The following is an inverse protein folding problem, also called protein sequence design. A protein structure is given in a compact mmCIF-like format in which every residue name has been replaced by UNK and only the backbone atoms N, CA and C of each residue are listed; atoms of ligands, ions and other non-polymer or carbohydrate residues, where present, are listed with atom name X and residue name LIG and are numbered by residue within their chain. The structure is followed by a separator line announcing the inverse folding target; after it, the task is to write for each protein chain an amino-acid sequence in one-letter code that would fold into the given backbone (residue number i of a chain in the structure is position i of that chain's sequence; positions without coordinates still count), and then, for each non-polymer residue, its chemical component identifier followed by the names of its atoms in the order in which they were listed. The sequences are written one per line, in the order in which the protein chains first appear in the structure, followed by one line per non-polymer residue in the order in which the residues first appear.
data_IF_386891099864
#
_entry.id   IF_386891099864
#
_cell.length_a   1.000
_cell.length_b   1.000
_cell.length_c   1.000
_cell.angle_alpha   90.00
_cell.angle_beta   90.00
_cell.angle_gamma   90.00
#
_symmetry.space_group_name_H-M   'P 1'
#
loop_
_entity.id
_entity.type
_entity.pdbx_description
1 polymer ?
#
# COMPACT_ATOMS: atom_id res chain seq x y z
N UNK A 1 -26.00 -5.84 -23.43
CA UNK A 1 -25.59 -6.92 -23.18
C UNK A 1 -24.05 -7.15 -21.62
N UNK A 2 -23.26 -7.79 -20.83
CA UNK A 2 -22.54 -7.01 -20.33
C UNK A 2 -21.55 -7.18 -21.19
N UNK A 3 -20.97 -5.78 -20.42
CA UNK A 3 -19.08 -6.04 -21.53
C UNK A 3 -18.40 -6.78 -21.36
N UNK A 4 -17.69 -7.44 -22.23
CA UNK A 4 -16.47 -8.61 -21.87
C UNK A 4 -15.31 -7.62 -21.54
N UNK A 5 -15.21 -8.13 -19.93
CA UNK A 5 -13.73 -8.01 -19.54
C UNK A 5 -12.99 -8.00 -20.29
N UNK A 6 -11.90 -6.70 -20.49
CA UNK A 6 -10.50 -6.97 -20.89
C UNK A 6 -9.54 -7.60 -20.38
N UNK A 7 -8.37 -8.55 -20.63
CA UNK A 7 -7.92 -9.29 -19.58
C UNK A 7 -6.60 -7.78 -19.50
N UNK A 8 -6.44 -7.66 -17.78
CA UNK A 8 -4.88 -6.42 -17.67
C UNK A 8 -4.04 -8.05 -17.64
N UNK A 9 -2.59 -6.77 -18.55
CA UNK A 9 -1.58 -7.51 -18.32
C UNK A 9 -0.42 -7.03 -17.37
N UNK A 10 -0.39 -7.78 -16.31
CA UNK A 10 1.11 -7.67 -15.08
C UNK A 10 2.31 -7.89 -15.73
N UNK A 11 2.73 -6.53 -15.50
CA UNK A 11 4.21 -6.45 -16.29
C UNK A 11 5.01 -6.33 -15.04
N UNK A 12 5.15 -5.72 -14.27
CA UNK A 12 5.73 -5.83 -12.92
C UNK A 12 5.40 -6.36 -11.69
N UNK A 13 5.71 -6.94 -10.90
CA UNK A 13 5.41 -6.93 -9.14
C UNK A 13 6.33 -7.59 -8.47
N UNK A 14 5.95 -7.47 -7.05
CA UNK A 14 6.30 -7.51 -5.92
C UNK A 14 6.13 -8.18 -4.38
N UNK A 15 6.43 -8.67 -3.64
CA UNK A 15 6.05 -9.41 -2.52
C UNK A 15 7.07 -8.87 -1.37
N UNK A 16 6.10 -8.10 -0.01
CA UNK A 16 6.84 -8.38 0.88
C UNK A 16 5.80 -9.10 2.02
N UNK A 17 6.33 -9.97 2.72
CA UNK A 17 5.39 -10.86 3.59
C UNK A 17 6.49 -11.15 4.82
N UNK A 18 5.96 -11.74 5.86
CA UNK A 18 6.26 -12.54 7.20
C UNK A 18 7.86 -13.40 6.68
N UNK A 19 7.64 -13.77 5.20
CA UNK A 19 8.47 -14.65 4.59
C UNK A 19 10.12 -14.28 4.32
N UNK A 20 9.36 -12.62 4.67
CA UNK A 20 11.22 -11.85 3.81
C UNK A 20 10.94 -11.06 2.72
N UNK A 21 11.26 -10.21 2.38
CA UNK A 21 11.22 -8.74 1.28
C UNK A 21 11.74 -9.48 0.24
N UNK A 22 10.79 -9.34 -0.74
CA UNK A 22 10.81 -9.83 -2.43
C UNK A 22 10.36 -11.03 -3.18
N UNK A 23 9.56 -11.50 -3.83
CA UNK A 23 9.45 -12.33 -4.53
C UNK A 23 9.81 -14.17 -4.29
N UNK A 24 11.67 -13.72 -4.31
CA UNK A 24 12.41 -14.90 -4.76
C UNK A 24 11.91 -15.48 -3.15
N UNK A 25 12.06 -14.61 -1.97
CA UNK A 25 11.81 -14.76 -0.56
C UNK A 25 10.78 -15.59 -0.39
N UNK A 26 9.40 -15.24 -0.57
CA UNK A 26 8.28 -15.81 -1.29
C UNK A 26 8.33 -17.17 -1.58
N UNK A 27 9.09 -17.43 -2.87
CA UNK A 27 8.98 -18.50 -3.87
C UNK A 27 9.59 -19.43 -2.93
N UNK A 28 10.74 -19.25 -2.26
CA UNK A 28 11.38 -20.29 -1.63
C UNK A 28 10.60 -20.74 -0.38
N UNK A 29 10.07 -19.39 0.42
CA UNK A 29 9.19 -19.93 1.58
C UNK A 29 7.75 -21.01 0.98
N UNK A 30 7.41 -20.68 0.08
CA UNK A 30 6.30 -21.42 -0.31
C UNK A 30 7.15 -22.83 -0.96
N UNK A 31 8.30 -22.94 -1.73
CA UNK A 31 8.56 -24.41 -1.93
C UNK A 31 9.27 -25.03 -1.07
N UNK A 32 9.69 -24.58 0.24
CA UNK A 32 10.23 -25.52 1.25
C UNK A 32 8.91 -25.27 2.26
N UNK A 33 7.73 -25.35 2.11
CA UNK A 33 7.00 -24.88 3.14
C UNK A 33 7.00 -24.13 4.48
N UNK A 34 8.35 -23.44 3.96
CA UNK A 34 8.45 -22.51 5.71
C UNK A 34 7.69 -20.98 5.85
N UNK A 35 7.30 -21.81 7.30
CA UNK A 35 6.71 -20.53 7.95
C UNK A 35 7.05 -19.09 7.65
N UNK A 36 6.42 -17.95 7.68
CA UNK A 36 6.82 -16.80 8.40
C UNK A 36 6.23 -16.57 10.14
N UNK A 37 5.26 -17.20 10.40
CA UNK A 37 4.79 -16.99 11.74
C UNK A 37 5.49 -16.92 12.83
N UNK A 38 5.53 -16.46 13.85
CA UNK A 38 6.47 -16.14 14.97
C UNK A 38 5.48 -16.33 16.11
N UNK A 39 5.82 -16.42 17.68
CA UNK A 39 5.13 -15.75 18.66
C UNK A 39 4.83 -15.01 18.46
N UNK A 40 4.10 -14.14 18.98
CA UNK A 40 3.57 -12.75 19.13
C UNK A 40 4.33 -12.21 20.44
N UNK A 41 4.91 -11.19 19.63
CA UNK A 41 6.19 -10.43 20.54
C UNK A 41 5.91 -8.62 19.88
N UNK A 42 4.94 -8.71 19.30
CA UNK A 42 4.37 -7.39 19.22
C UNK A 42 3.20 -6.55 20.00
N UNK A 43 3.49 -5.35 20.23
CA UNK A 43 2.30 -4.35 21.15
C UNK A 43 2.78 -4.38 22.35
N UNK A 44 1.99 -3.49 23.53
CA UNK A 44 2.27 -3.55 25.12
C UNK A 44 2.65 -4.64 25.61
N UNK A 45 0.85 -5.39 25.53
CA UNK A 45 0.63 -6.38 26.13
C UNK A 45 0.30 -7.58 25.32
N UNK A 46 0.98 -8.12 24.38
CA UNK A 46 1.15 -9.14 23.50
C UNK A 46 0.09 -10.41 23.57
N UNK A 47 -0.94 -10.71 22.80
CA UNK A 47 -1.95 -12.23 22.63
C UNK A 47 -0.76 -12.93 22.47
N UNK A 48 -0.86 -14.01 23.33
CA UNK A 48 -0.45 -15.56 23.19
C UNK A 48 -0.81 -16.31 22.00
N UNK A 49 -0.31 -15.57 20.78
CA UNK A 49 -0.86 -16.34 19.46
C UNK A 49 0.38 -16.32 18.94
N UNK A 50 0.43 -16.33 17.53
CA UNK A 50 1.31 -16.30 16.64
C UNK A 50 0.48 -15.28 15.41
N UNK A 51 1.75 -14.52 14.75
CA UNK A 51 1.79 -13.45 13.80
C UNK A 51 2.87 -13.18 13.08
N UNK A 52 2.46 -12.90 11.82
CA UNK A 52 3.90 -12.67 10.84
C UNK A 52 4.42 -11.00 10.80
N UNK A 53 5.17 -10.92 11.20
CA UNK A 53 6.16 -9.75 11.21
C UNK A 53 6.86 -9.74 10.09
N UNK A 54 6.77 -8.08 9.11
CA UNK A 54 8.12 -8.04 8.51
C UNK A 54 9.61 -7.45 9.39
N UNK A 55 10.48 -8.02 9.44
CA UNK A 55 11.95 -7.89 9.79
C UNK A 55 12.09 -6.59 8.97
N UNK A 56 12.35 -6.04 9.94
CA UNK A 56 13.31 -4.27 9.94
C UNK A 56 12.34 -3.24 9.42
N UNK A 57 11.15 -3.70 9.60
CA UNK A 57 9.65 -2.40 9.60
C UNK A 57 10.09 -1.55 10.49
N UNK A 58 10.36 -1.58 11.69
CA UNK A 58 10.31 -1.00 12.77
C UNK A 58 11.64 0.08 12.85
N UNK A 59 12.79 -0.30 12.05
CA UNK A 59 14.00 0.07 12.17
C UNK A 59 14.46 0.63 10.89
N UNK A 60 13.72 0.90 9.79
CA UNK A 60 13.73 1.40 8.99
C UNK A 60 12.54 2.58 8.16
N UNK A 61 13.27 3.67 9.34
CA UNK A 61 12.08 5.29 9.38
C UNK A 61 12.00 5.42 7.58
N UNK A 62 10.93 6.18 6.91
CA UNK A 62 10.63 7.07 6.02
C UNK A 62 11.75 7.95 5.41
N UNK A 63 12.16 8.04 4.09
CA UNK A 63 13.56 8.50 3.87
C UNK A 63 12.77 10.36 4.35
N UNK A 64 13.82 10.90 4.90
CA UNK A 64 13.30 12.32 5.41
C UNK A 64 12.42 13.37 4.43
N UNK A 65 12.66 13.09 3.06
CA UNK A 65 11.73 13.54 1.86
C UNK A 65 9.96 13.33 2.25
N UNK A 66 9.83 12.51 3.05
CA UNK A 66 8.72 11.16 3.03
C UNK A 66 8.25 11.36 4.72
N UNK A 67 8.98 12.29 5.92
CA UNK A 67 8.78 12.39 6.79
C UNK A 67 7.37 12.43 7.52
N UNK A 68 6.41 13.51 6.92
CA UNK A 68 5.42 13.67 7.48
C UNK A 68 4.49 12.52 7.18
N UNK A 69 4.82 11.27 6.31
CA UNK A 69 4.50 10.18 6.26
C UNK A 69 4.48 9.13 7.18
N UNK A 70 5.30 9.48 8.22
CA UNK A 70 5.82 8.30 8.72
C UNK A 70 4.75 7.76 9.80
N UNK A 71 4.88 6.92 9.14
CA UNK A 71 4.11 5.54 10.15
C UNK A 71 4.60 3.74 9.85
N UNK A 72 4.05 2.98 11.02
CA UNK A 72 4.59 1.65 10.14
C UNK A 72 4.13 0.99 8.80
N UNK A 73 2.93 1.93 8.85
CA UNK A 73 2.74 1.10 7.35
C UNK A 73 2.58 1.48 5.83
N UNK A 74 3.47 2.66 5.92
CA UNK A 74 3.95 3.45 5.59
C UNK A 74 5.57 2.98 4.72
N UNK A 75 6.25 3.00 6.33
CA UNK A 75 7.32 2.35 5.90
C UNK A 75 7.36 0.86 5.05
N UNK A 76 6.55 -0.07 5.51
CA UNK A 76 5.82 -1.37 5.04
C UNK A 76 5.37 -1.14 3.81
N UNK A 77 4.84 -0.08 3.32
CA UNK A 77 4.83 -0.32 1.74
C UNK A 77 6.24 0.45 1.19
N UNK A 78 7.05 1.48 1.57
CA UNK A 78 8.28 1.43 1.22
C UNK A 78 9.24 0.71 1.00
N UNK A 79 9.29 -0.06 1.66
CA UNK A 79 9.76 -1.72 1.66
C UNK A 79 9.50 -2.04 0.44
N UNK A 80 8.17 -2.60 0.35
CA UNK A 80 7.69 -3.26 -0.83
C UNK A 80 7.75 -2.56 -2.36
N UNK A 81 7.65 -1.57 -2.25
CA UNK A 81 7.83 -0.56 -3.45
C UNK A 81 9.68 -0.90 -3.46
N UNK A 82 10.80 -0.48 -2.82
CA UNK A 82 12.00 -0.67 -3.42
C UNK A 82 12.55 -2.45 -3.57
N UNK A 83 11.62 -3.24 -3.60
CA UNK A 83 12.01 -4.69 -3.56
C UNK A 83 11.37 -5.17 -5.31
N UNK A 84 12.43 -6.40 -5.82
CA UNK A 84 12.57 -6.94 -7.16
C UNK A 84 12.54 -5.59 -8.07
N UNK A 85 12.93 -4.25 -7.84
CA UNK A 85 12.88 -3.29 -8.55
C UNK A 85 11.50 -2.88 -8.85
N UNK A 86 10.33 -2.65 -8.51
CA UNK A 86 9.39 -2.49 -8.76
C UNK A 86 9.57 -1.00 -8.50
N UNK A 87 9.92 0.00 -7.81
CA UNK A 87 9.78 1.30 -7.78
C UNK A 87 10.47 1.69 -9.33
N UNK A 88 11.76 1.34 -9.87
CA UNK A 88 12.25 1.32 -11.01
C UNK A 88 10.97 1.42 -12.12
N UNK A 89 10.64 0.18 -12.01
CA UNK A 89 9.48 -0.08 -13.00
C UNK A 89 8.15 1.16 -13.18
N UNK A 90 7.79 1.34 -11.79
CA UNK A 90 6.63 2.12 -11.59
C UNK A 90 7.10 3.56 -12.46
N UNK A 91 8.56 4.17 -11.99
CA UNK A 91 9.24 4.98 -12.37
C UNK A 91 9.29 5.07 -14.04
N UNK A 92 9.67 4.55 -14.37
CA UNK A 92 9.34 3.86 -16.21
C UNK A 92 7.95 4.05 -16.86
N UNK A 93 7.34 3.81 -15.92
CA UNK A 93 5.67 3.86 -16.53
C UNK A 93 5.69 5.35 -16.32
N UNK A 94 6.08 5.80 -15.29
CA UNK A 94 5.57 7.26 -15.08
C UNK A 94 6.31 8.35 -16.07
N UNK A 95 7.54 7.97 -16.77
CA UNK A 95 8.58 8.82 -17.29
C UNK A 95 7.72 8.61 -19.08
N UNK A 96 7.17 7.26 -19.21
CA UNK A 96 6.66 6.43 -20.59
C UNK A 96 5.31 7.57 -20.91
N UNK A 97 4.35 7.35 -19.50
CA UNK A 97 2.64 7.79 -20.11
C UNK A 97 2.68 9.30 -19.60
N UNK A 98 3.51 9.39 -19.02
CA UNK A 98 3.39 11.09 -17.92
C UNK A 98 2.36 10.53 -16.53
N UNK A 99 2.77 11.85 -15.59
CA UNK A 99 2.34 11.48 -14.34
C UNK A 99 1.06 11.55 -14.06
N UNK A 100 0.41 12.60 -14.82
CA UNK A 100 -1.26 12.13 -14.67
C UNK A 100 -1.67 11.06 -15.41
N UNK A 101 -1.35 9.87 -16.28
CA UNK A 101 -1.91 9.08 -16.78
C UNK A 101 -1.39 8.01 -16.22
N UNK A 102 -0.71 8.11 -14.85
CA UNK A 102 -0.75 6.35 -14.37
C UNK A 102 -1.68 6.44 -12.88
N UNK A 103 -2.33 6.00 -12.78
CA UNK A 103 -3.63 5.82 -12.04
C UNK A 103 -3.20 4.69 -11.00
N UNK A 104 -2.99 5.20 -9.35
CA UNK A 104 -2.46 4.66 -8.60
C UNK A 104 -4.58 3.74 -7.98
N UNK A 105 -4.59 2.32 -8.27
CA UNK A 105 -5.10 1.34 -7.15
C UNK A 105 -4.68 0.91 -6.08
N UNK A 106 -5.10 1.62 -4.93
CA UNK A 106 -4.39 0.87 -3.89
C UNK A 106 -5.92 -0.17 -2.81
N UNK A 107 -5.49 -1.46 -2.53
CA UNK A 107 -6.47 -2.25 -1.50
C UNK A 107 -5.51 -2.30 -0.39
N UNK A 108 -6.59 -2.04 1.03
CA UNK A 108 -5.84 -1.84 1.76
C UNK A 108 -7.28 -2.35 3.19
N UNK A 109 -7.17 -3.00 4.33
CA UNK A 109 -8.07 -3.30 5.09
C UNK A 109 -7.92 -2.11 6.15
N UNK A 110 -7.68 -2.00 6.79
CA UNK A 110 -7.07 -0.55 7.89
C UNK A 110 -6.37 0.52 7.99
N UNK A 111 -5.49 0.64 6.39
CA UNK A 111 -4.53 1.56 6.20
C UNK A 111 -3.77 1.84 7.30
N UNK A 112 -3.63 2.89 8.12
CA UNK A 112 -2.55 3.60 8.84
C UNK A 112 -2.85 3.16 10.48
N UNK A 113 -4.31 2.64 10.48
CA UNK A 113 -4.87 2.20 12.08
C UNK A 113 -4.44 1.84 13.01
N UNK A 114 -2.99 1.41 13.28
CA UNK A 114 -1.98 1.76 14.21
C UNK A 114 -1.62 2.74 14.56
N UNK A 115 -0.79 3.78 13.76
CA UNK A 115 -1.00 5.14 14.33
C UNK A 115 -2.03 6.05 14.82
N UNK A 116 -3.67 5.38 14.75
CA UNK A 116 -3.92 6.59 15.26
C UNK A 116 -4.48 5.64 16.11
N UNK A 117 -4.32 4.22 17.20
CA UNK A 117 -4.56 3.28 18.34
C UNK A 117 -3.34 3.55 19.09
N UNK A 118 -1.82 4.05 18.45
CA UNK A 118 -1.15 4.76 19.30
C UNK A 118 -1.18 6.33 20.10
N UNK A 119 -2.06 6.92 19.08
CA UNK A 119 -2.53 8.17 19.35
C UNK A 119 -3.63 8.10 20.37
N UNK A 120 -4.42 7.22 20.44
CA UNK A 120 -5.68 6.98 21.11
C UNK A 120 -5.00 6.76 22.41
N UNK A 121 -4.34 5.60 22.58
CA UNK A 121 -3.49 4.96 24.28
C UNK A 121 -2.97 6.31 25.00
N UNK A 122 -2.70 7.35 24.04
CA UNK A 122 -2.04 8.35 24.66
C UNK A 122 -2.61 10.16 24.50
N UNK A 123 -4.42 9.97 24.33
CA UNK A 123 -5.14 11.19 25.14
C UNK A 123 -4.71 11.79 26.26
N UNK A 124 -4.66 13.25 25.73
CA UNK A 124 -5.08 14.45 27.07
C UNK A 124 -6.29 14.37 27.98
N UNK A 125 -6.22 14.78 29.16
CA UNK A 125 -7.19 14.25 29.83
C UNK A 125 -8.46 15.13 29.41
N UNK A 126 -8.79 16.02 27.98
CA UNK A 126 -9.47 16.44 27.77
C UNK A 126 -9.90 15.57 26.40
N UNK A 127 -9.38 14.42 26.09
CA UNK A 127 -9.54 13.66 25.35
C UNK A 127 -9.60 14.10 23.55
N UNK A 128 -8.26 14.70 23.91
CA UNK A 128 -7.50 15.57 22.44
C UNK A 128 -6.08 14.10 22.08
N UNK A 129 -5.91 14.04 20.96
CA UNK A 129 -4.94 13.89 20.54
C UNK A 129 -3.79 14.68 20.72
N UNK A 130 -2.31 13.93 21.49
CA UNK A 130 -1.27 15.16 22.23
C UNK A 130 -1.25 15.63 20.33
N UNK A 131 0.00 16.72 20.73
CA UNK A 131 0.37 17.44 19.42
C UNK A 131 1.16 16.75 18.97
N UNK A 132 2.11 16.19 19.41
CA UNK A 132 3.25 15.55 18.37
C UNK A 132 2.59 13.83 17.53
N UNK A 133 1.30 13.68 18.22
CA UNK A 133 0.56 12.53 16.89
C UNK A 133 -0.65 13.27 16.52
N UNK A 134 -0.22 14.47 16.32
CA UNK A 134 -2.10 14.95 15.45
C UNK A 134 -1.72 15.06 13.94
N UNK A 135 -1.45 14.10 13.40
CA UNK A 135 -1.31 13.66 12.13
C UNK A 135 -2.16 13.40 10.84
N UNK A 136 -2.96 14.46 10.31
CA UNK A 136 -4.10 14.22 9.81
C UNK A 136 -3.72 14.02 8.48
N UNK A 137 -3.14 13.34 7.80
CA UNK A 137 -2.46 12.79 6.79
C UNK A 137 -2.00 11.37 6.82
N UNK A 138 -2.08 11.24 8.01
CA UNK A 138 -1.69 9.90 8.95
C UNK A 138 -2.90 8.55 9.25
N UNK A 139 -3.96 9.66 9.77
CA UNK A 139 -4.83 9.42 10.03
C UNK A 139 -5.90 9.10 9.30
N UNK A 140 -6.18 9.47 8.11
CA UNK A 140 -7.50 9.23 7.30
C UNK A 140 -7.07 7.45 6.59
N UNK A 141 -8.56 7.09 6.57
CA UNK A 141 -8.48 5.70 5.66
C UNK A 141 -7.73 5.73 4.44
N UNK A 142 -7.51 7.12 3.57
CA UNK A 142 -6.83 7.14 2.10
C UNK A 142 -4.92 7.47 2.11
N UNK A 143 -4.57 7.41 3.88
CA UNK A 143 -3.44 7.56 4.25
C UNK A 143 -2.55 6.65 3.19
N UNK A 144 -2.55 5.74 3.13
CA UNK A 144 -1.74 4.58 1.92
C UNK A 144 -1.29 5.23 0.66
N UNK A 145 -2.92 5.29 -0.01
CA UNK A 145 -3.33 5.47 -0.88
C UNK A 145 -2.01 6.91 -1.50
N UNK A 146 -2.52 7.68 -0.26
CA UNK A 146 -2.00 9.44 -0.78
C UNK A 146 -0.69 9.29 -0.39
N UNK A 147 0.05 8.66 0.61
CA UNK A 147 1.82 8.13 0.67
C UNK A 147 2.30 7.87 -0.44
N UNK A 148 2.01 6.30 -1.12
CA UNK A 148 1.98 6.16 -1.99
C UNK A 148 2.51 7.21 -3.33
N UNK A 149 1.30 7.14 -3.72
CA UNK A 149 0.79 8.35 -4.52
C UNK A 149 2.05 9.33 -4.96
N UNK A 150 2.02 10.05 -3.56
CA UNK A 150 3.67 10.90 -3.62
C UNK A 150 4.62 10.15 -3.21
N UNK A 151 5.03 9.08 -2.71
CA UNK A 151 6.24 8.89 -3.41
C UNK A 151 6.48 7.97 -4.81
N UNK A 152 5.88 8.15 -5.52
CA UNK A 152 6.05 7.85 -6.78
C UNK A 152 6.14 9.23 -7.98
N UNK A 153 5.14 9.98 -7.14
CA UNK A 153 5.15 11.22 -7.88
C UNK A 153 4.06 11.17 -9.12
N UNK A 154 3.28 10.30 -8.97
CA UNK A 154 2.01 10.06 -9.27
C UNK A 154 1.04 11.55 -9.46
N UNK A 155 0.13 12.12 -10.43
CA UNK A 155 -0.56 12.95 -10.64
C UNK A 155 -2.19 11.95 -11.29
N UNK A 156 -1.95 10.84 -12.05
CA UNK A 156 -3.57 10.59 -12.10
C UNK A 156 -4.18 10.20 -11.10
N UNK A 157 -5.22 9.80 -11.34
CA UNK A 157 -6.22 9.15 -10.68
C UNK A 157 -5.79 7.99 -9.40
N UNK A 158 -6.14 8.62 -7.57
CA UNK A 158 -5.42 7.55 -7.12
C UNK A 158 -6.94 7.07 -5.82
N UNK A 159 -6.83 5.91 -5.99
CA UNK A 159 -8.19 5.01 -5.70
C UNK A 159 -7.51 4.56 -4.36
N UNK A 160 -8.05 4.32 -3.36
CA UNK A 160 -8.42 3.37 -2.27
C UNK A 160 -9.63 2.74 -1.73
N UNK A 161 -9.43 1.24 -1.77
CA UNK A 161 -10.21 0.11 -1.39
C UNK A 161 -10.11 -0.45 -0.38
N UNK A 162 -10.73 -0.45 0.54
CA UNK A 162 -11.14 -0.77 1.63
C UNK A 162 -12.16 -1.09 2.25
N UNK A 163 -12.52 -3.01 1.54
CA UNK A 163 -13.28 -3.74 1.72
C UNK A 163 -12.65 -5.12 2.74
N UNK A 164 -11.92 -4.69 3.81
CA UNK A 164 -11.37 -5.84 4.27
C UNK A 164 -10.34 -6.75 3.54
N UNK A 165 -10.89 -8.24 3.78
CA UNK A 165 -10.06 -9.10 3.01
C UNK A 165 -10.02 -9.06 1.76
N UNK A 166 -11.57 -8.23 0.89
CA UNK A 166 -11.34 -8.46 -0.42
C UNK A 166 -10.93 -7.53 -1.55
N UNK A 167 -10.32 -6.37 -0.24
CA UNK A 167 -9.95 -5.34 -0.90
C UNK A 167 -8.97 -5.51 -2.11
N UNK A 168 -7.81 -6.64 -1.84
CA UNK A 168 -6.46 -6.52 -3.17
C UNK A 168 -7.52 -7.35 -3.98
N UNK A 169 -8.18 -7.94 -4.35
CA UNK A 169 -8.70 -8.33 -5.19
C UNK A 169 -9.96 -7.45 -6.00
N UNK A 170 -10.35 -6.81 -5.24
CA UNK A 170 -11.33 -5.47 -6.11
C UNK A 170 -10.44 -4.46 -6.87
N UNK A 171 -9.12 -4.44 -6.62
CA UNK A 171 -8.09 -3.68 -6.82
C UNK A 171 -8.30 -3.79 -8.46
N UNK A 172 -8.15 -4.96 -9.26
CA UNK A 172 -8.00 -5.57 -10.11
C UNK A 172 -9.00 -4.94 -10.79
N UNK A 173 -10.70 -5.15 -10.35
CA UNK A 173 -11.98 -4.99 -11.23
C UNK A 173 -11.71 -3.48 -11.34
N UNK A 174 -11.17 -2.48 -10.41
CA UNK A 174 -11.24 -1.23 -10.52
C UNK A 174 -10.18 -0.22 -11.34
N UNK A 175 -9.42 -1.19 -11.65
CA UNK A 175 -8.22 -0.84 -12.44
C UNK A 175 -8.58 -1.33 -14.18
N UNK A 176 -9.07 -2.70 -14.31
CA UNK A 176 -10.29 -3.02 -15.33
C UNK A 176 -10.91 -1.44 -16.02
N UNK A 177 -12.00 -0.96 -14.98
CA UNK A 177 -12.90 0.16 -14.90
C UNK A 177 -12.17 0.96 -15.20
N UNK A 178 -11.12 2.01 -14.80
CA UNK A 178 -10.44 3.10 -14.73
C UNK A 178 -9.75 2.82 -16.59
N UNK A 179 -9.01 1.73 -17.21
CA UNK A 179 -8.72 1.80 -18.17
C UNK A 179 -9.67 1.73 -19.55
N UNK A 180 -11.02 1.22 -18.85
CA UNK A 180 -11.71 0.92 -19.84
C UNK A 180 -12.83 2.54 -20.50
N UNK A 181 -13.04 3.12 -19.18
CA UNK A 181 -13.62 4.41 -19.09
C UNK A 181 -12.37 5.83 -20.23
N UNK A 182 -11.25 5.14 -19.65
CA UNK A 182 -10.21 6.10 -20.49
C UNK A 182 -10.24 5.82 -22.65
N UNK A 183 -10.16 4.33 -22.48
CA UNK A 183 -10.60 4.03 -23.89
C UNK A 183 -12.01 4.67 -24.68
N UNK A 184 -12.87 4.72 -23.95
CA UNK A 184 -14.05 5.27 -24.28
C UNK A 184 -13.85 6.61 -24.28
N UNK A 185 -13.58 7.41 -23.47
CA UNK A 185 -13.18 8.93 -23.72
C UNK A 185 -12.68 9.65 -25.11
N UNK A 186 -11.51 8.60 -25.11
CA UNK A 186 -10.56 8.72 -26.40
C UNK A 186 -11.28 8.20 -27.80
N UNK A 187 -12.59 7.51 -27.53
CA UNK A 187 -12.98 6.97 -28.80
C UNK A 187 -14.25 8.15 -29.06
N UNK A 188 -14.51 9.45 -28.33
CA UNK A 188 -15.05 10.16 -28.57
C UNK A 188 -14.86 11.71 -28.67
N UNK A 189 -13.27 11.48 -28.59
CA UNK A 189 -12.75 12.98 -28.89
C UNK A 189 -12.38 12.21 -30.57
N UNK A 190 -12.31 11.32 -31.08
CA UNK A 190 -11.80 11.47 -32.33
C UNK A 190 -12.88 11.30 -33.56
N UNK A 191 -14.51 11.43 -32.90
CA UNK A 191 -15.69 11.72 -33.83
C UNK A 191 -16.12 13.52 -34.45
#
# INVERSE_FOLDING_TARGET
MPRPISPLRLTAYTATTACGIGREALRVALATRRSGLRRNDFGRDPLSTWIGRVEGVEDAPLPAAHAEWECRNNRLAWMGLNADGFLAAAQAARTKYGAARVALVLGTSTSSIGASEEAYAQLTPEGLYPPALRRPIVHTPHSLGDYVQHALALEGPCMTVATACSSSAKVFAQAERLMAGEAEVAAMEDD
#
